data_IF_850857694070
#
_entry.id   IF_850857694070
#
_cell.length_a   1.000
_cell.length_b   1.000
_cell.length_c   1.000
_cell.angle_alpha   90.00
_cell.angle_beta   90.00
_cell.angle_gamma   90.00
#
_symmetry.space_group_name_H-M   'P 1'
#
loop_
_entity.id
_entity.type
_entity.pdbx_description
1 polymer ?
#
# COMPACT_ATOMS: atom_id res chain seq x y z
N UNK A 1 2.97 -3.95 -38.96
CA UNK A 1 4.22 -5.05 -38.88
C UNK A 1 3.88 -5.73 -37.41
N UNK A 2 3.81 -5.12 -36.38
CA UNK A 2 3.62 -6.16 -34.96
C UNK A 2 2.21 -6.65 -35.00
N UNK A 3 0.94 -7.19 -35.31
CA UNK A 3 0.32 -7.78 -35.05
C UNK A 3 0.59 -9.18 -35.64
N UNK A 4 1.28 -9.63 -36.76
CA UNK A 4 1.27 -10.70 -37.80
C UNK A 4 2.41 -11.40 -37.63
N UNK A 5 3.73 -10.77 -37.52
CA UNK A 5 4.81 -11.21 -37.36
C UNK A 5 5.45 -11.41 -35.40
N UNK A 6 5.39 -10.68 -34.65
CA UNK A 6 5.92 -10.41 -33.46
C UNK A 6 4.60 -11.24 -32.55
N UNK A 7 3.90 -11.17 -32.47
CA UNK A 7 2.67 -11.80 -31.30
C UNK A 7 2.73 -11.06 -30.17
N UNK A 8 3.51 -9.62 -29.95
CA UNK A 8 3.34 -8.94 -28.82
C UNK A 8 1.93 -8.44 -28.63
N UNK A 9 0.93 -8.12 -29.65
CA UNK A 9 -0.30 -7.32 -29.61
C UNK A 9 -1.41 -8.34 -29.74
N UNK A 10 -2.24 -8.71 -28.75
CA UNK A 10 -3.18 -9.72 -28.89
C UNK A 10 -4.63 -9.38 -29.60
N UNK A 11 -4.14 -7.65 -29.67
CA UNK A 11 -5.63 -6.98 -30.21
C UNK A 11 -5.30 -5.82 -30.94
N UNK A 12 -5.26 -5.89 -32.41
CA UNK A 12 -5.06 -4.73 -33.42
C UNK A 12 -6.48 -3.65 -33.29
N UNK A 13 -6.30 -2.48 -32.90
CA UNK A 13 -7.48 -1.39 -32.68
C UNK A 13 -6.87 -0.43 -33.52
N UNK A 14 -8.25 -0.39 -34.56
CA UNK A 14 -8.37 0.57 -35.80
C UNK A 14 -7.98 2.35 -35.33
N UNK A 15 -8.70 2.97 -34.08
CA UNK A 15 -8.71 3.89 -33.84
C UNK A 15 -8.58 3.98 -31.91
N UNK A 16 -8.57 5.26 -31.15
CA UNK A 16 -7.86 5.01 -30.22
C UNK A 16 -9.36 5.39 -29.28
N UNK A 17 -10.53 4.86 -29.59
CA UNK A 17 -11.52 4.53 -28.97
C UNK A 17 -12.22 3.01 -28.88
N UNK A 18 -11.87 2.24 -30.01
CA UNK A 18 -11.42 0.61 -30.01
C UNK A 18 -10.65 0.60 -29.57
N UNK A 19 -9.74 1.12 -29.21
CA UNK A 19 -8.46 0.20 -28.14
C UNK A 19 -8.88 0.34 -27.15
N UNK A 20 -9.41 1.16 -26.74
CA UNK A 20 -9.96 1.24 -25.23
C UNK A 20 -11.43 0.45 -25.18
N UNK A 21 -12.26 0.31 -26.12
CA UNK A 21 -13.08 -0.95 -26.19
C UNK A 21 -12.52 -2.09 -25.71
N UNK A 22 -11.62 -2.44 -26.50
CA UNK A 22 -10.55 -4.18 -26.63
C UNK A 22 -10.27 -4.00 -25.02
N UNK A 23 -9.67 -2.44 -24.44
CA UNK A 23 -9.08 -2.96 -22.97
C UNK A 23 -9.87 -2.95 -22.33
N UNK A 24 -11.10 -2.88 -22.58
CA UNK A 24 -12.17 -3.02 -21.23
C UNK A 24 -12.78 -4.37 -21.45
N UNK A 25 -12.82 -4.87 -22.76
CA UNK A 25 -13.27 -6.51 -23.29
C UNK A 25 -11.96 -7.20 -22.42
N UNK A 26 -10.94 -6.79 -22.42
CA UNK A 26 -9.63 -7.96 -22.04
C UNK A 26 -9.69 -7.99 -20.64
N UNK A 27 -9.76 -6.74 -19.41
CA UNK A 27 -9.66 -6.29 -17.96
C UNK A 27 -11.25 -7.36 -18.00
N UNK A 28 -12.56 -7.42 -18.76
CA UNK A 28 -13.73 -7.91 -18.10
C UNK A 28 -13.16 -9.53 -18.23
N UNK A 29 -12.32 -10.11 -18.71
CA UNK A 29 -11.71 -11.61 -18.94
C UNK A 29 -11.18 -11.77 -17.53
N UNK A 30 -10.64 -11.23 -17.36
CA UNK A 30 -10.31 -11.55 -16.09
C UNK A 30 -10.62 -12.22 -15.11
N UNK A 31 -10.40 -13.42 -14.54
CA UNK A 31 -11.14 -14.00 -13.53
C UNK A 31 -9.92 -13.74 -12.17
N UNK A 32 -10.26 -12.13 -11.73
CA UNK A 32 -10.07 -12.16 -10.81
C UNK A 32 -11.37 -11.85 -9.85
N UNK A 33 -11.78 -12.52 -9.04
CA UNK A 33 -12.42 -12.62 -8.12
C UNK A 33 -12.18 -11.61 -7.32
N UNK A 34 -12.56 -10.25 -7.42
CA UNK A 34 -12.83 -9.12 -5.95
C UNK A 34 -12.86 -10.06 -4.54
N UNK A 35 -12.03 -10.25 -3.84
CA UNK A 35 -12.50 -10.67 -2.56
C UNK A 35 -13.52 -10.62 -1.89
N UNK A 36 -14.43 -11.48 -1.44
CA UNK A 36 -15.76 -11.04 -0.89
C UNK A 36 -15.31 -10.86 0.09
N UNK A 37 -16.24 -9.50 1.07
CA UNK A 37 -15.72 -9.53 2.13
C UNK A 37 -14.38 -8.93 3.10
N UNK A 38 -13.76 -8.43 2.64
CA UNK A 38 -13.02 -7.52 3.26
C UNK A 38 -13.59 -7.22 4.76
N UNK A 39 -13.71 -7.71 5.84
CA UNK A 39 -14.18 -7.72 6.79
C UNK A 39 -13.94 -6.61 7.47
N UNK A 40 -14.81 -5.49 7.44
CA UNK A 40 -15.06 -3.97 6.90
C UNK A 40 -15.44 -3.31 8.52
N UNK A 41 -14.61 -3.38 9.43
CA UNK A 41 -14.85 -3.07 10.95
C UNK A 41 -15.29 -0.66 10.54
N UNK A 42 -15.88 -0.68 11.31
CA UNK A 42 -16.10 0.66 11.69
C UNK A 42 -14.82 1.28 11.73
N UNK A 43 -14.74 2.79 10.43
CA UNK A 43 -13.59 3.73 10.53
C UNK A 43 -13.66 4.24 11.70
N UNK A 44 -12.42 4.46 12.58
CA UNK A 44 -12.37 5.51 13.97
C UNK A 44 -11.44 6.19 12.95
N UNK A 45 -11.43 7.50 13.38
CA UNK A 45 -10.30 8.60 13.10
C UNK A 45 -8.75 8.09 14.18
N UNK A 46 -7.73 8.43 13.09
CA UNK A 46 -6.12 8.25 13.97
C UNK A 46 -6.41 8.90 15.31
N UNK A 47 -5.78 8.70 16.49
CA UNK A 47 -6.10 9.69 17.88
C UNK A 47 -5.14 10.57 17.55
N UNK A 48 -3.90 10.93 16.79
CA UNK A 48 -2.79 11.65 16.19
C UNK A 48 -3.36 12.50 14.80
N UNK A 49 -3.54 14.02 15.14
CA UNK A 49 -3.74 15.03 13.81
C UNK A 49 -2.96 14.43 12.73
N UNK A 50 -3.41 14.27 11.80
CA UNK A 50 -2.77 13.89 10.20
C UNK A 50 -1.85 15.07 10.34
N UNK A 51 -2.48 16.26 10.30
CA UNK A 51 -1.47 17.61 9.86
C UNK A 51 0.08 17.72 10.24
N UNK A 52 -0.14 16.98 11.83
CA UNK A 52 1.11 16.62 12.51
C UNK A 52 2.27 16.23 11.60
N UNK A 53 1.92 15.44 10.61
CA UNK A 53 2.73 14.39 9.77
C UNK A 53 3.94 15.24 9.17
N UNK A 54 3.86 16.36 8.70
CA UNK A 54 4.98 17.39 8.14
C UNK A 54 5.65 17.71 9.00
N UNK A 55 5.77 17.94 10.65
CA UNK A 55 6.23 18.02 11.81
C UNK A 55 7.10 16.64 11.82
N UNK A 56 6.77 15.38 11.54
CA UNK A 56 7.26 14.56 11.85
C UNK A 56 8.18 14.04 11.09
N UNK A 57 8.16 14.05 9.48
CA UNK A 57 8.85 13.69 8.30
C UNK A 57 9.87 15.46 8.54
N UNK A 58 11.08 14.30 8.62
CA UNK A 58 11.85 15.57 8.21
C UNK A 58 12.48 16.06 7.08
N UNK A 59 12.28 17.41 6.40
CA UNK A 59 12.74 18.12 5.10
C UNK A 59 14.07 17.46 4.69
N UNK A 60 15.02 16.99 5.30
CA UNK A 60 16.41 16.08 5.19
C UNK A 60 15.66 14.62 5.47
N UNK A 61 15.92 14.16 3.88
CA UNK A 61 15.82 12.61 4.23
C UNK A 61 17.29 11.49 4.63
N UNK A 62 18.00 12.23 5.30
CA UNK A 62 19.07 11.85 5.78
C UNK A 62 18.72 11.79 7.47
N UNK A 63 18.02 12.49 8.03
CA UNK A 63 17.38 12.62 9.16
C UNK A 63 16.79 11.26 9.91
N UNK A 64 17.12 10.59 10.98
CA UNK A 64 16.30 9.41 10.92
C UNK A 64 14.84 9.95 11.44
N UNK A 65 13.46 9.38 11.50
CA UNK A 65 12.84 10.35 12.11
C UNK A 65 11.94 8.23 12.07
N UNK A 66 11.00 8.43 13.19
CA UNK A 66 10.20 7.11 13.43
C UNK A 66 9.08 6.83 12.92
N UNK A 67 8.90 5.77 11.88
CA UNK A 67 7.77 5.55 11.14
C UNK A 67 6.89 5.04 11.88
N UNK A 68 6.94 4.64 12.64
CA UNK A 68 5.11 4.45 13.77
C UNK A 68 4.73 5.88 13.69
N UNK A 69 5.53 6.39 14.31
CA UNK A 69 4.77 7.99 14.13
C UNK A 69 3.85 8.34 13.24
N UNK A 70 4.43 8.23 11.76
CA UNK A 70 3.80 8.31 10.57
C UNK A 70 2.61 6.80 10.22
N UNK A 71 2.70 6.22 10.79
CA UNK A 71 2.05 5.25 10.79
C UNK A 71 0.61 5.27 11.71
N UNK A 72 0.33 5.85 12.60
CA UNK A 72 0.02 6.33 14.20
C UNK A 72 -1.27 7.03 13.31
N UNK A 73 -0.46 8.44 12.61
CA UNK A 73 -1.25 9.36 12.15
C UNK A 73 -2.55 8.52 10.98
N UNK A 74 -1.66 7.90 10.11
CA UNK A 74 -2.33 7.24 9.01
C UNK A 74 -3.73 6.27 9.30
N UNK A 75 -3.52 5.27 10.65
CA UNK A 75 -4.25 3.76 10.48
C UNK A 75 -5.37 4.69 11.46
N UNK A 76 -6.39 4.02 11.37
CA UNK A 76 -7.38 4.05 12.01
C UNK A 76 -7.24 3.99 13.46
N UNK A 77 -7.73 4.58 14.41
CA UNK A 77 -7.46 4.26 15.73
C UNK A 77 -5.87 4.51 16.33
N UNK A 78 -5.43 4.40 15.39
CA UNK A 78 -3.53 4.52 15.60
C UNK A 78 -3.82 3.47 16.02
N UNK A 79 -4.00 2.34 15.64
CA UNK A 79 -3.68 0.93 16.06
C UNK A 79 -2.92 0.04 15.01
N UNK A 80 -1.53 -0.70 15.76
CA UNK A 80 -0.71 -1.30 14.52
C UNK A 80 -0.41 -2.62 15.44
N UNK A 81 -1.11 -3.42 14.88
CA UNK A 81 -0.30 -4.38 15.32
C UNK A 81 1.04 -5.18 15.13
N UNK A 82 2.35 -4.94 15.50
CA UNK A 82 3.14 -4.87 15.00
C UNK A 82 3.86 -6.88 14.61
N UNK A 83 4.04 -7.17 13.77
CA UNK A 83 4.24 -8.60 13.48
C UNK A 83 6.03 -8.68 13.42
N UNK A 84 6.30 -9.21 14.39
CA UNK A 84 7.77 -9.69 14.82
C UNK A 84 8.54 -8.46 15.27
N UNK A 85 7.79 -7.43 16.73
CA UNK A 85 8.48 -6.01 16.60
C UNK A 85 9.94 -6.67 17.31
N UNK A 86 10.66 -7.45 17.57
CA UNK A 86 11.96 -7.48 17.83
C UNK A 86 12.75 -8.52 17.05
N UNK A 87 12.61 -8.37 15.81
CA UNK A 87 13.36 -8.97 14.55
C UNK A 87 13.42 -7.81 13.59
N UNK A 88 14.75 -7.82 12.87
CA UNK A 88 14.65 -6.87 12.06
C UNK A 88 14.22 -5.67 12.15
N UNK A 89 14.85 -4.80 13.17
CA UNK A 89 13.93 -3.53 13.63
C UNK A 89 14.41 -2.26 12.65
N UNK A 90 14.81 -2.55 11.47
CA UNK A 90 14.65 -1.57 10.48
C UNK A 90 13.75 -1.31 9.62
N UNK A 91 13.10 -2.78 9.98
CA UNK A 91 11.97 -2.68 9.03
C UNK A 91 10.63 -2.75 9.90
N UNK A 92 9.36 -1.69 9.75
CA UNK A 92 8.59 -1.96 10.95
C UNK A 92 7.40 -2.51 10.22
N UNK A 93 7.02 -3.59 9.96
CA UNK A 93 5.97 -4.95 9.45
C UNK A 93 4.35 -5.08 10.48
N UNK A 94 3.24 -4.33 9.92
CA UNK A 94 2.19 -4.73 11.26
C UNK A 94 1.08 -5.51 10.32
N UNK A 95 -0.16 -4.75 10.70
CA UNK A 95 -1.40 -5.38 10.52
C UNK A 95 -2.14 -4.16 11.09
N UNK A 96 -3.31 -3.60 10.63
CA UNK A 96 -3.80 -2.37 11.06
C UNK A 96 -5.22 -1.97 9.88
N UNK A 97 -6.12 -1.38 10.50
CA UNK A 97 -7.09 -0.78 9.48
C UNK A 97 -7.03 0.41 9.16
N UNK A 98 -7.58 0.68 7.68
CA UNK A 98 -7.42 2.01 6.96
C UNK A 98 -9.15 1.94 6.60
N UNK A 99 -10.17 3.19 7.10
CA UNK A 99 -11.57 3.45 6.80
C UNK A 99 -12.20 2.21 6.59
N UNK A 100 -11.43 1.30 7.68
CA UNK A 100 -12.48 0.22 8.20
C UNK A 100 -12.18 -0.98 7.51
N UNK A 101 -10.74 -0.67 6.80
CA UNK A 101 -10.37 -1.88 5.78
C UNK A 101 -9.08 -2.40 6.37
N UNK A 102 -9.15 -4.21 6.49
CA UNK A 102 -7.80 -4.68 7.44
C UNK A 102 -6.65 -4.49 6.02
N UNK A 103 -5.21 -3.36 6.74
CA UNK A 103 -4.29 -3.43 5.68
C UNK A 103 -2.89 -4.02 6.27
N UNK A 104 -1.83 -4.63 5.49
CA UNK A 104 -0.85 -4.73 5.99
C UNK A 104 0.45 -3.79 6.06
N UNK A 105 0.88 -3.51 6.45
CA UNK A 105 1.96 -2.35 6.53
C UNK A 105 3.13 -2.71 6.60
N UNK A 106 4.03 -2.20 5.49
CA UNK A 106 5.60 -2.62 5.83
C UNK A 106 5.92 -1.28 4.97
N UNK A 107 7.01 -0.69 6.09
CA UNK A 107 7.43 0.52 6.12
C UNK A 107 9.14 -0.04 6.24
N UNK A 108 9.48 1.24 6.03
CA UNK A 108 11.28 0.90 6.42
C UNK A 108 11.36 2.24 7.55
N UNK A 109 12.82 1.57 8.56
CA UNK A 109 12.67 2.81 9.43
C UNK A 109 14.31 3.13 9.17
N UNK A 110 15.18 2.37 8.10
CA UNK A 110 16.35 2.38 7.90
C UNK A 110 17.29 1.94 6.78
N UNK A 111 18.22 1.01 6.99
CA UNK A 111 18.74 0.12 5.79
C UNK A 111 18.41 -0.90 6.19
N UNK A 112 17.85 -1.77 4.54
CA UNK A 112 16.99 -2.96 4.76
C UNK A 112 18.15 -3.88 4.81
N UNK A 113 18.44 -4.67 5.50
CA UNK A 113 19.19 -6.11 6.15
C UNK A 113 18.13 -7.25 5.87
N UNK A 114 19.40 -8.58 5.25
CA UNK A 114 18.66 -9.84 4.81
C UNK A 114 17.42 -10.50 5.80
N UNK A 115 17.59 -10.31 7.22
CA UNK A 115 16.86 -10.36 8.34
C UNK A 115 15.49 -9.46 8.42
N UNK A 116 15.31 -8.78 7.77
CA UNK A 116 14.21 -7.51 7.78
C UNK A 116 13.62 -7.47 6.39
N UNK A 117 14.29 -7.81 5.39
CA UNK A 117 13.54 -8.66 3.87
C UNK A 117 12.75 -10.00 4.32
N UNK A 118 13.28 -10.68 4.64
CA UNK A 118 13.40 -12.25 5.34
C UNK A 118 11.53 -12.05 6.19
N UNK A 119 11.57 -10.77 7.05
CA UNK A 119 10.04 -10.26 7.52
C UNK A 119 9.29 -9.60 6.98
N UNK A 120 9.45 -9.21 6.15
CA UNK A 120 8.78 -8.46 5.15
C UNK A 120 8.38 -9.63 3.96
N UNK A 121 8.58 -10.23 3.64
CA UNK A 121 8.78 -11.29 2.84
C UNK A 121 7.50 -12.50 3.58
N UNK A 122 7.86 -13.29 4.74
CA UNK A 122 6.77 -13.47 5.56
C UNK A 122 5.63 -13.03 6.23
N UNK A 123 5.41 -11.74 6.00
CA UNK A 123 4.48 -10.87 6.12
C UNK A 123 3.64 -10.91 4.93
N UNK A 124 4.24 -10.43 4.00
CA UNK A 124 3.26 -10.62 2.47
C UNK A 124 2.83 -11.93 2.57
N UNK A 125 3.21 -13.41 2.59
CA UNK A 125 2.92 -14.42 2.56
C UNK A 125 1.97 -14.75 3.41
N UNK A 126 1.76 -14.07 4.75
CA UNK A 126 0.33 -14.00 5.43
C UNK A 126 -0.62 -13.58 4.84
N UNK A 127 -0.20 -12.18 4.29
CA UNK A 127 -1.57 -11.02 3.91
C UNK A 127 -1.78 -11.50 2.33
N UNK A 128 -0.95 -12.09 1.82
CA UNK A 128 -1.72 -12.64 0.42
C UNK A 128 -3.32 -13.30 0.33
N UNK A 129 -4.04 -13.68 1.33
CA UNK A 129 -5.17 -13.94 1.00
C UNK A 129 -6.44 -13.14 2.01
N UNK A 130 -5.70 -12.19 2.43
CA UNK A 130 -6.94 -11.77 3.93
C UNK A 130 -6.97 -10.16 3.33
N UNK A 131 -5.69 -9.38 2.77
CA UNK A 131 -5.52 -7.70 3.22
C UNK A 131 -5.14 -7.20 2.49
N UNK A 132 -5.23 -5.73 1.86
CA UNK A 132 -4.26 -5.67 0.98
C UNK A 132 -2.91 -5.02 1.81
N UNK A 133 -2.27 -5.26 0.91
CA UNK A 133 -1.25 -4.63 1.23
C UNK A 133 -0.08 -3.40 1.17
N UNK A 134 0.14 -3.01 1.68
CA UNK A 134 0.54 -1.36 1.43
C UNK A 134 1.96 -1.03 1.68
N UNK A 135 2.64 -0.80 0.95
CA UNK A 135 4.32 -0.84 1.00
C UNK A 135 4.82 0.65 1.12
N UNK A 136 4.86 0.76 1.93
CA UNK A 136 5.64 2.45 2.51
C UNK A 136 7.25 2.22 2.14
N UNK A 137 7.52 2.50 1.13
CA UNK A 137 8.79 2.98 0.72
C UNK A 137 9.22 4.54 0.28
N UNK A 138 8.20 5.04 -0.10
CA UNK A 138 8.26 6.20 -0.53
C UNK A 138 7.45 7.40 0.27
N UNK A 139 7.48 7.83 1.59
CA UNK A 139 6.44 8.65 2.49
C UNK A 139 6.09 9.67 1.51
N UNK A 140 6.70 9.89 0.32
CA UNK A 140 6.12 11.19 -0.52
C UNK A 140 4.62 11.27 -1.14
N UNK A 141 4.47 9.56 -1.54
CA UNK A 141 3.77 9.51 -2.40
C UNK A 141 2.54 8.95 -1.79
N UNK A 142 2.36 8.54 -0.20
CA UNK A 142 1.78 7.71 0.45
C UNK A 142 1.36 9.23 1.61
N UNK A 143 1.77 10.25 2.02
CA UNK A 143 2.00 11.62 2.52
C UNK A 143 0.61 12.36 1.25
N UNK A 144 0.74 12.38 0.25
CA UNK A 144 0.41 13.03 -0.74
C UNK A 144 -1.24 12.20 -0.97
N UNK A 145 -1.26 11.15 -1.13
CA UNK A 145 -2.99 10.11 -0.91
C UNK A 145 -3.13 10.13 -0.18
N UNK A 146 -2.63 10.33 1.72
CA UNK A 146 -3.04 10.75 2.69
C UNK A 146 -3.90 12.14 2.81
N UNK A 147 -3.22 13.30 2.31
CA UNK A 147 -3.59 14.38 2.59
C UNK A 147 -4.82 14.53 1.72
N UNK A 148 -4.29 14.12 0.27
CA UNK A 148 -5.41 14.69 -0.60
C UNK A 148 -6.35 13.92 -0.69
N UNK A 149 -6.68 12.44 -0.41
CA UNK A 149 -7.47 12.14 -0.17
C UNK A 149 -8.74 11.53 0.73
N UNK A 150 -8.26 11.95 2.13
CA UNK A 150 -9.19 11.90 3.39
C UNK A 150 -9.52 13.35 3.08
N UNK A 151 -9.36 14.21 2.27
CA UNK A 151 -9.96 15.40 2.45
C UNK A 151 -11.00 15.09 1.39
N UNK A 152 -11.34 14.49 0.67
CA UNK A 152 -12.47 14.46 -0.39
C UNK A 152 -13.57 12.97 -0.06
N UNK A 153 -13.23 12.50 1.18
CA UNK A 153 -14.73 11.78 1.36
C UNK A 153 -15.06 12.32 2.48
#
# INVERSE_FOLDING_TARGET
MHCRQSGVADHYAENDAHALHLARVAVSHLNRKKPDGLCRIASREPLYDPKELNGVVPADPRKPFDIREVIARIVDGSELDEFKALYGTTLVCGFAHLFGYPIGIIANNGVLFAESALKGAHLSSYALNVVSLYYFCKISLVLWWVVNTKQRV
#
